data_IF_797608303204
#
_entry.id   IF_797608303204
#
_cell.length_a   1.000
_cell.length_b   1.000
_cell.length_c   1.000
_cell.angle_alpha   90.00
_cell.angle_beta   90.00
_cell.angle_gamma   90.00
#
_symmetry.space_group_name_H-M   'P 1'
#
loop_
_entity.id
_entity.type
_entity.pdbx_description
1 polymer ?
#
# COMPACT_ATOMS: atom_id res chain seq x y z
N UNK A 1 -13.05 -21.83 8.84
CA UNK A 1 -12.56 -20.71 9.71
C UNK A 1 -13.27 -19.38 8.40
N UNK A 2 -14.20 -18.26 8.23
CA UNK A 2 -13.60 -17.05 8.04
C UNK A 2 -12.69 -16.29 8.73
N UNK A 3 -11.77 -16.03 8.39
CA UNK A 3 -11.35 -14.66 9.23
C UNK A 3 -11.94 -13.55 8.93
N UNK A 4 -12.54 -12.76 10.15
CA UNK A 4 -12.82 -11.33 10.19
C UNK A 4 -11.57 -9.72 9.75
N UNK A 5 -11.02 -9.29 8.86
CA UNK A 5 -9.98 -7.93 8.80
C UNK A 5 -10.49 -7.23 9.46
N UNK A 6 -10.23 -6.52 11.02
CA UNK A 6 -10.89 -5.16 11.38
C UNK A 6 -10.24 -4.38 10.78
N UNK A 7 -10.93 -3.31 10.14
CA UNK A 7 -10.59 -2.79 9.52
C UNK A 7 -9.57 -1.12 10.17
N UNK A 8 -9.60 -1.53 11.90
CA UNK A 8 -8.79 -0.71 12.24
C UNK A 8 -7.05 -0.53 11.78
N UNK A 9 -6.66 -1.92 11.16
CA UNK A 9 -5.38 -1.48 10.52
C UNK A 9 -5.14 -0.87 9.76
N UNK A 10 -6.00 -0.88 8.79
CA UNK A 10 -5.90 -0.25 7.56
C UNK A 10 -5.17 1.95 7.97
N UNK A 11 -6.24 2.09 9.34
CA UNK A 11 -5.74 3.89 9.30
C UNK A 11 -4.61 3.29 10.25
N UNK A 12 -4.44 2.68 10.68
CA UNK A 12 -2.73 2.16 11.92
C UNK A 12 -2.05 2.07 10.75
N UNK A 13 -1.94 1.22 9.70
CA UNK A 13 -0.60 1.39 8.57
C UNK A 13 -0.77 2.77 7.63
N UNK A 14 -1.74 3.56 7.29
CA UNK A 14 -1.42 5.01 7.11
C UNK A 14 -0.79 6.06 7.88
N UNK A 15 -1.19 5.69 9.26
CA UNK A 15 -0.29 6.77 10.57
C UNK A 15 1.26 6.13 10.48
N UNK A 16 1.66 4.81 10.33
CA UNK A 16 2.55 3.99 10.26
C UNK A 16 3.67 4.63 9.02
N UNK A 17 2.98 4.44 7.70
CA UNK A 17 3.78 4.86 6.37
C UNK A 17 3.73 6.71 6.79
N UNK A 18 2.67 7.33 7.18
CA UNK A 18 2.83 8.72 7.70
C UNK A 18 4.26 9.14 8.73
N UNK A 19 4.40 8.19 10.26
CA UNK A 19 5.52 8.64 10.93
C UNK A 19 6.71 8.63 10.21
N UNK A 20 6.72 6.98 9.06
CA UNK A 20 8.00 6.55 8.84
C UNK A 20 8.39 7.34 7.74
N UNK A 21 8.08 8.54 7.33
CA UNK A 21 8.20 9.45 6.60
C UNK A 21 9.05 11.11 7.06
N UNK A 22 8.75 11.01 8.70
CA UNK A 22 9.13 12.24 8.73
C UNK A 22 10.06 11.51 10.50
N UNK A 23 9.52 11.39 11.26
CA UNK A 23 10.10 11.47 12.93
C UNK A 23 10.68 9.98 13.23
N UNK A 24 10.31 8.53 12.96
CA UNK A 24 9.84 7.64 12.76
C UNK A 24 10.73 6.85 11.59
N UNK A 25 12.04 6.68 11.13
CA UNK A 25 12.37 5.88 10.12
C UNK A 25 12.24 4.38 10.08
N UNK A 26 11.75 3.83 9.27
CA UNK A 26 12.05 2.30 9.12
C UNK A 26 13.28 1.62 8.97
N UNK A 27 14.25 1.00 9.29
CA UNK A 27 15.69 0.61 9.44
C UNK A 27 15.41 -0.65 9.30
N UNK A 28 16.58 -1.23 8.26
CA UNK A 28 16.64 -2.56 8.11
C UNK A 28 17.35 -3.57 9.20
N UNK A 29 16.38 -5.18 8.87
CA UNK A 29 16.05 -5.68 9.98
C UNK A 29 16.79 -7.27 9.28
N UNK A 30 17.58 -7.61 9.82
CA UNK A 30 18.39 -9.06 9.24
C UNK A 30 17.53 -10.00 9.29
N UNK A 31 17.40 -11.01 7.87
CA UNK A 31 16.20 -12.16 8.30
C UNK A 31 16.70 -13.25 9.22
N UNK A 32 15.22 -13.48 9.78
CA UNK A 32 16.36 -14.07 11.03
C UNK A 32 16.40 -15.85 10.40
N UNK A 33 17.28 -16.59 10.68
CA UNK A 33 17.59 -17.99 10.25
C UNK A 33 16.62 -19.16 10.23
N UNK A 34 15.63 -19.01 10.91
CA UNK A 34 14.41 -19.81 10.77
C UNK A 34 13.19 -19.28 9.92
N UNK A 35 13.71 -18.04 9.06
CA UNK A 35 12.52 -18.14 7.84
C UNK A 35 12.90 -19.09 7.32
N UNK A 36 12.25 -19.57 6.41
CA UNK A 36 12.46 -20.39 4.73
C UNK A 36 12.81 -19.50 3.80
N UNK A 37 13.09 -19.91 2.82
CA UNK A 37 13.72 -19.39 1.64
C UNK A 37 12.54 -18.54 1.22
N UNK A 38 12.26 -17.34 1.01
CA UNK A 38 11.15 -16.44 0.29
C UNK A 38 11.79 -16.48 -1.32
N UNK A 39 10.67 -16.07 -1.79
CA UNK A 39 10.70 -16.13 -3.20
C UNK A 39 11.55 -15.08 -3.99
N UNK A 40 13.01 -15.00 -4.35
CA UNK A 40 13.86 -14.47 -4.88
C UNK A 40 15.02 -13.58 -3.74
N UNK A 41 14.80 -14.08 -2.35
CA UNK A 41 15.16 -13.78 -1.56
C UNK A 41 15.15 -11.73 -0.75
N UNK A 42 13.58 -11.91 -1.00
CA UNK A 42 13.41 -10.44 -1.21
C UNK A 42 12.86 -10.01 0.27
N UNK A 43 13.87 -9.03 0.64
CA UNK A 43 13.52 -8.84 2.08
C UNK A 43 13.69 -7.16 2.78
N UNK A 44 12.62 -6.35 1.96
CA UNK A 44 12.73 -5.22 1.88
C UNK A 44 12.98 -4.41 3.53
N UNK A 45 13.80 -3.43 3.43
CA UNK A 45 13.96 -2.26 4.66
C UNK A 45 13.06 -2.02 4.80
N UNK A 46 12.05 -1.01 4.29
CA UNK A 46 10.70 -0.73 5.17
C UNK A 46 9.94 -1.50 3.91
N UNK A 47 8.39 -0.81 4.89
CA UNK A 47 7.13 -1.32 4.55
C UNK A 47 6.78 -1.30 3.01
N UNK A 48 6.79 0.12 2.78
CA UNK A 48 6.33 0.63 1.12
C UNK A 48 7.64 2.03 1.04
N UNK A 49 7.84 2.07 0.04
CA UNK A 49 9.05 3.26 0.02
C UNK A 49 8.15 4.57 -0.82
N UNK A 50 8.40 5.78 -0.25
CA UNK A 50 7.42 6.59 -0.71
C UNK A 50 8.45 7.71 -0.79
N UNK A 51 8.12 8.71 -2.28
CA UNK A 51 8.96 9.57 -2.23
C UNK A 51 8.07 10.96 -1.97
N UNK A 52 8.89 11.98 -1.41
CA UNK A 52 7.79 13.33 -1.10
C UNK A 52 9.14 14.05 -1.54
N UNK A 53 8.24 15.15 -2.21
CA UNK A 53 9.43 16.56 -3.03
C UNK A 53 8.77 17.62 -2.87
N UNK A 54 9.16 18.66 -3.65
CA UNK A 54 8.80 19.86 -3.72
C UNK A 54 8.44 20.32 -5.24
N UNK A 55 9.24 18.98 -5.77
CA UNK A 55 8.94 19.54 -7.27
C UNK A 55 8.72 18.50 -8.32
N UNK A 56 8.07 18.22 -8.99
CA UNK A 56 7.52 16.65 -9.68
C UNK A 56 8.90 16.41 -9.99
N UNK A 57 8.21 15.02 -9.75
CA UNK A 57 9.31 13.79 -9.74
C UNK A 57 9.68 13.55 -11.37
N UNK A 58 10.55 13.52 -12.23
CA UNK A 58 10.86 12.79 -12.96
C UNK A 58 10.60 11.68 -13.13
N UNK A 59 9.99 10.48 -14.86
CA UNK A 59 9.96 8.94 -14.63
C UNK A 59 9.35 7.97 -13.75
N UNK A 60 8.47 9.16 -13.05
CA UNK A 60 7.14 8.11 -11.60
C UNK A 60 6.00 8.16 -12.50
N UNK A 61 5.57 6.32 -12.35
CA UNK A 61 4.14 6.39 -12.60
C UNK A 61 2.80 6.74 -12.27
N UNK A 62 2.97 6.69 -11.43
CA UNK A 62 2.02 7.49 -10.22
C UNK A 62 2.48 8.44 -9.34
N UNK A 63 2.01 9.64 -9.38
CA UNK A 63 2.34 10.91 -8.48
C UNK A 63 1.25 11.15 -8.22
N UNK A 64 0.66 12.39 -6.81
CA UNK A 64 -0.20 13.01 -6.45
C UNK A 64 0.73 14.47 -6.17
N UNK A 65 -0.37 15.88 -6.10
CA UNK A 65 0.16 16.66 -5.48
C UNK A 65 -0.62 16.91 -4.32
N UNK A 66 -0.21 18.02 -3.38
CA UNK A 66 -1.05 17.27 -2.06
C UNK A 66 -0.55 18.34 -1.21
N UNK A 67 -1.02 19.71 -0.96
CA UNK A 67 -0.56 20.42 0.17
C UNK A 67 1.28 21.06 0.03
N UNK A 68 1.05 21.42 -1.51
CA UNK A 68 2.38 21.86 -2.05
C UNK A 68 3.47 21.08 -2.43
N UNK A 69 3.18 20.11 -2.07
CA UNK A 69 4.29 18.93 -1.45
C UNK A 69 4.01 17.64 -3.12
N UNK A 70 4.49 16.87 -3.45
CA UNK A 70 4.80 15.88 -4.46
C UNK A 70 5.03 14.41 -3.71
N UNK A 71 4.04 13.53 -3.71
CA UNK A 71 3.95 12.15 -3.44
C UNK A 71 3.53 10.95 -4.66
N UNK A 72 4.72 10.21 -4.31
CA UNK A 72 4.79 9.21 -5.30
C UNK A 72 5.90 7.67 -4.53
N UNK A 73 5.13 6.76 -5.11
CA UNK A 73 5.31 5.18 -4.26
C UNK A 73 6.90 5.42 -5.29
N UNK A 74 7.80 4.98 -4.94
CA UNK A 74 9.39 4.88 -5.15
C UNK A 74 9.07 3.24 -5.71
N UNK A 75 9.31 3.74 -7.06
CA UNK A 75 9.61 2.61 -7.96
C UNK A 75 10.66 2.46 -8.74
N UNK A 76 11.49 3.55 -8.56
CA UNK A 76 12.83 3.59 -8.89
C UNK A 76 13.89 2.98 -8.22
N UNK A 77 14.09 1.99 -7.91
CA UNK A 77 15.06 1.51 -7.01
C UNK A 77 15.03 0.01 -6.65
N UNK A 78 15.99 -0.66 -5.61
CA UNK A 78 15.40 -2.23 -5.34
C UNK A 78 14.09 -1.88 -4.44
N UNK A 79 13.54 -3.38 -4.33
CA UNK A 79 11.98 -3.95 -4.04
C UNK A 79 11.22 -3.09 -4.72
N UNK A 80 11.10 -2.59 -6.22
CA UNK A 80 10.00 -2.34 -6.86
C UNK A 80 8.59 -3.21 -6.92
N UNK A 81 9.10 -3.77 -6.95
CA UNK A 81 7.80 -4.93 -7.32
C UNK A 81 7.31 -5.43 -5.20
N UNK A 82 7.97 -4.99 -4.62
CA UNK A 82 7.38 -5.05 -2.75
C UNK A 82 6.00 -3.59 -3.28
N UNK A 83 7.23 -2.77 -3.45
CA UNK A 83 6.28 -1.24 -3.41
C UNK A 83 5.23 -1.12 -4.11
N UNK A 84 5.56 -1.88 -5.26
CA UNK A 84 3.88 -1.43 -6.39
C UNK A 84 2.81 -2.67 -5.77
N UNK A 85 3.02 -3.97 -4.86
CA UNK A 85 2.49 -5.11 -4.52
C UNK A 85 2.00 -4.46 -3.17
N UNK A 86 2.93 -3.79 -2.51
CA UNK A 86 2.43 -2.90 -0.93
C UNK A 86 1.23 -1.85 -1.48
N UNK A 87 1.47 -0.84 -2.29
CA UNK A 87 0.68 0.26 -2.72
C UNK A 87 -0.75 -0.35 -3.46
N UNK A 88 -0.91 -1.62 -4.41
CA UNK A 88 -1.99 -2.62 -4.59
C UNK A 88 -3.08 -2.88 -3.82
N UNK A 89 -2.42 -3.36 -2.54
CA UNK A 89 -2.67 -4.21 -1.26
C UNK A 89 -3.61 -3.04 -0.82
N UNK A 90 -2.90 -1.53 -0.25
CA UNK A 90 -3.12 -0.90 0.54
C UNK A 90 -4.70 -0.09 -0.51
N UNK A 91 -4.58 0.00 -1.77
CA UNK A 91 -5.24 0.96 -2.43
C UNK A 91 -6.56 -0.26 -2.32
N UNK A 92 -6.72 -1.19 -2.35
CA UNK A 92 -7.62 -2.61 -2.59
C UNK A 92 -7.75 -2.65 -0.96
N UNK A 93 -7.14 -2.23 0.15
CA UNK A 93 -7.92 -2.22 1.43
C UNK A 93 -8.78 -0.88 1.36
N UNK A 94 -8.24 -0.06 0.84
CA UNK A 94 -8.61 1.56 0.85
C UNK A 94 -9.99 1.76 0.44
N UNK A 95 -10.27 0.66 -0.91
CA UNK A 95 -11.24 0.94 -1.70
C UNK A 95 -12.46 0.14 -0.89
N UNK A 96 -12.26 -0.81 0.12
CA UNK A 96 -13.41 -1.50 1.00
C UNK A 96 -13.54 -0.88 1.99
N UNK A 97 -12.76 0.43 2.44
CA UNK A 97 -13.06 1.17 3.68
C UNK A 97 -13.27 2.34 3.55
N UNK A 98 -13.61 2.97 2.18
CA UNK A 98 -14.19 4.11 1.95
C UNK A 98 -15.11 4.11 1.23
N UNK A 99 -15.62 2.77 0.16
CA UNK A 99 -16.42 2.94 -0.43
C UNK A 99 -17.67 2.42 0.55
N UNK A 100 -18.71 3.13 1.15
CA UNK A 100 -20.00 2.79 1.48
C UNK A 100 -20.20 2.78 -0.09
N UNK A 101 -20.34 1.24 -0.83
CA UNK A 101 -20.69 0.59 -1.93
C UNK A 101 -22.43 1.31 -2.27
N UNK A 102 -22.51 1.89 -3.50
CA UNK A 102 -23.75 2.18 -4.04
C UNK A 102 -24.03 0.63 -3.89
N UNK A 103 -25.57 0.11 -3.11
CA UNK A 103 -26.18 -0.91 -3.79
C UNK A 103 -26.65 -0.71 -5.13
N UNK A 104 -26.21 0.01 -6.40
CA UNK A 104 -26.46 -0.27 -7.50
C UNK A 104 -26.09 -1.43 -8.05
N UNK A 105 -27.81 -1.64 -7.89
CA UNK A 105 -28.33 -3.01 -9.19
C UNK A 105 -27.17 -4.48 -9.14
N UNK A 106 -27.78 -4.81 -7.83
CA UNK A 106 -27.88 -6.20 -8.28
C UNK A 106 -28.22 -7.11 -9.63
N UNK A 107 -27.39 -7.75 -10.38
CA UNK A 107 -28.64 -8.19 -11.66
C UNK A 107 -29.75 -8.82 -11.15
N UNK A 108 -30.57 -8.71 -11.19
CA UNK A 108 -32.19 -8.98 -10.93
C UNK A 108 -32.31 -10.31 -11.64
N UNK A 109 -31.82 -11.08 -11.48
CA UNK A 109 -31.73 -12.72 -12.02
C UNK A 109 -33.65 -13.03 -12.06
N UNK A 110 -33.89 -12.00 -13.34
CA UNK A 110 -35.30 -12.18 -13.38
C UNK A 110 -35.63 -13.99 -14.10
N UNK A 111 -36.18 -14.87 -13.63
CA UNK A 111 -36.58 -16.47 -13.99
C UNK A 111 -37.75 -15.79 -15.02
N UNK A 112 -37.78 -16.12 -16.20
CA UNK A 112 -38.71 -15.84 -16.72
C UNK A 112 -39.87 -17.01 -16.80
N UNK A 113 -41.39 -16.79 -16.93
CA UNK A 113 -42.47 -17.70 -16.38
C UNK A 113 -42.62 -18.52 -17.68
#
# INVERSE_FOLDING_TARGET
MKGAFRLRSFHAIINFLGSSLDDEPEYQVEKDPRTPPILRNENPDATMALLVTDSSLPNTDLSIRSHGKYYAVNNQESHTRWNRNAFQMLYLLFQMTVTGLPHTNVPGITIAK
#
